data_IF_145325851024
#
_entry.id   IF_145325851024
#
_cell.length_a   1.000
_cell.length_b   1.000
_cell.length_c   1.000
_cell.angle_alpha   90.00
_cell.angle_beta   90.00
_cell.angle_gamma   90.00
#
_symmetry.space_group_name_H-M   'P 1'
#
loop_
_entity.id
_entity.type
_entity.pdbx_description
1 polymer ?
#
# COMPACT_ATOMS: atom_id res chain seq x y z
N UNK A 1 6.93 7.40 -22.06
CA UNK A 1 5.91 6.32 -21.92
C UNK A 1 4.73 7.00 -21.07
N UNK A 2 3.10 7.24 -21.60
CA UNK A 2 2.05 7.87 -21.39
C UNK A 2 1.66 7.22 -20.47
N UNK A 3 0.87 8.15 -19.27
CA UNK A 3 0.47 7.28 -17.64
C UNK A 3 -0.87 6.88 -18.32
N UNK A 4 -1.52 6.75 -19.39
CA UNK A 4 -2.68 6.51 -19.57
C UNK A 4 -2.47 5.03 -20.81
N UNK A 5 -1.75 4.26 -20.55
CA UNK A 5 -1.06 3.37 -21.62
C UNK A 5 -2.18 1.76 -20.94
N UNK A 6 -2.85 1.17 -21.74
CA UNK A 6 -3.56 -0.07 -20.76
C UNK A 6 -2.19 -0.85 -19.99
N UNK A 7 -0.96 -0.92 -20.40
CA UNK A 7 -0.52 -2.31 -19.52
C UNK A 7 0.36 -1.44 -18.49
N UNK A 8 0.61 -0.05 -18.35
CA UNK A 8 0.71 0.47 -17.20
C UNK A 8 -0.68 0.11 -15.62
N UNK A 9 -1.69 -0.35 -15.75
CA UNK A 9 -2.26 -0.75 -14.82
C UNK A 9 -1.46 -2.36 -14.08
N UNK A 10 -0.78 -3.52 -14.99
CA UNK A 10 0.07 -4.11 -14.29
C UNK A 10 1.04 -3.78 -13.53
N UNK A 11 1.70 -2.94 -14.53
CA UNK A 11 2.65 -2.44 -13.54
C UNK A 11 2.67 -1.54 -12.03
N UNK A 12 1.42 -1.27 -11.93
CA UNK A 12 0.66 -0.39 -10.75
C UNK A 12 0.35 -1.41 -9.06
N UNK A 13 -0.19 -2.69 -10.46
CA UNK A 13 -0.42 -3.56 -9.47
C UNK A 13 0.66 -4.54 -8.65
N UNK A 14 1.38 -4.24 -9.91
CA UNK A 14 3.19 -4.97 -9.57
C UNK A 14 4.14 -4.11 -8.73
N UNK A 15 4.11 -3.08 -8.40
CA UNK A 15 4.67 -2.09 -7.55
C UNK A 15 3.51 -2.02 -6.40
N UNK A 16 2.41 -1.93 -6.35
CA UNK A 16 1.31 -2.48 -4.89
C UNK A 16 2.26 -3.70 -4.23
N UNK A 17 2.25 -5.13 -5.21
CA UNK A 17 2.31 -6.17 -4.64
C UNK A 17 3.78 -6.12 -4.01
N UNK A 18 4.81 -5.71 -4.85
CA UNK A 18 5.86 -5.88 -4.63
C UNK A 18 6.20 -4.75 -3.37
N UNK A 19 5.83 -3.70 -2.70
CA UNK A 19 5.50 -3.12 -1.35
C UNK A 19 5.07 -3.55 -0.41
N UNK A 20 4.08 -4.23 -0.75
CA UNK A 20 3.03 -5.08 0.59
C UNK A 20 4.38 -6.31 1.06
N UNK A 21 4.72 -6.88 -0.31
CA UNK A 21 5.92 -8.01 0.45
C UNK A 21 6.78 -7.69 1.01
N UNK A 22 7.20 -6.16 0.60
CA UNK A 22 8.65 -5.62 1.38
C UNK A 22 8.36 -5.54 2.50
N UNK A 23 7.33 -4.94 3.16
CA UNK A 23 6.62 -4.32 4.42
C UNK A 23 6.23 -5.57 5.13
N UNK A 24 6.19 -7.20 4.57
CA UNK A 24 6.11 -7.72 5.67
C UNK A 24 7.14 -8.86 5.67
N UNK A 25 8.22 -8.52 4.78
CA UNK A 25 9.55 -9.32 4.95
C UNK A 25 10.37 -8.69 5.92
N UNK A 26 10.33 -7.01 6.06
CA UNK A 26 10.61 -6.30 6.94
C UNK A 26 10.19 -6.80 8.46
N UNK A 27 8.64 -6.96 8.57
CA UNK A 27 8.18 -7.22 9.75
C UNK A 27 8.05 -8.68 9.78
N UNK A 28 8.12 -9.19 9.60
CA UNK A 28 8.11 -10.80 9.76
C UNK A 28 9.10 -11.22 11.05
N UNK A 29 8.13 -11.88 11.88
CA UNK A 29 8.49 -12.46 13.38
C UNK A 29 8.31 -11.54 14.33
N UNK A 30 8.51 -9.80 13.80
CA UNK A 30 8.39 -8.72 14.80
C UNK A 30 7.58 -8.65 15.52
N UNK A 31 7.32 -7.92 16.70
CA UNK A 31 6.40 -7.96 17.74
C UNK A 31 6.39 -6.42 17.88
N UNK A 32 5.31 -5.34 17.73
CA UNK A 32 5.05 -3.76 18.27
C UNK A 32 5.92 -3.52 18.71
N UNK A 33 6.63 -3.74 19.80
CA UNK A 33 7.17 -3.59 21.20
C UNK A 33 8.74 -3.02 20.01
N UNK A 34 8.96 -4.06 19.42
CA UNK A 34 10.73 -4.52 18.64
C UNK A 34 10.35 -3.49 17.35
N UNK A 35 9.06 -3.12 16.44
CA UNK A 35 8.60 -2.18 15.67
C UNK A 35 9.11 -0.69 16.10
N UNK A 36 8.15 -0.35 17.19
CA UNK A 36 8.43 0.87 17.75
C UNK A 36 9.55 1.45 18.21
N UNK A 37 10.57 0.30 18.50
CA UNK A 37 12.10 0.67 18.66
C UNK A 37 13.40 0.69 17.12
N UNK A 38 12.99 0.24 16.17
CA UNK A 38 13.44 0.06 14.92
C UNK A 38 13.19 1.06 14.21
N UNK A 39 13.96 2.31 13.99
CA UNK A 39 13.69 3.22 13.21
C UNK A 39 14.02 3.11 11.60
N UNK A 40 14.83 2.23 11.02
CA UNK A 40 15.43 2.03 10.01
C UNK A 40 13.90 1.15 9.08
N UNK A 41 13.41 0.02 10.39
CA UNK A 41 12.61 -0.58 9.83
C UNK A 41 10.86 0.12 9.52
N UNK A 42 10.72 1.23 10.23
CA UNK A 42 9.34 2.26 10.58
C UNK A 42 9.64 2.99 9.29
N UNK A 43 10.74 3.32 9.01
CA UNK A 43 11.16 4.36 7.65
C UNK A 43 10.91 3.33 6.29
N UNK A 44 11.70 2.36 6.52
CA UNK A 44 11.21 1.70 4.98
C UNK A 44 10.40 0.99 4.82
N UNK A 45 8.81 0.88 5.93
CA UNK A 45 7.70 0.52 5.91
C UNK A 45 7.08 1.94 5.28
N UNK A 46 7.17 3.11 5.91
CA UNK A 46 6.85 4.40 5.95
C UNK A 46 6.70 4.70 3.81
N UNK A 47 8.04 4.20 3.51
CA UNK A 47 8.61 4.39 1.74
C UNK A 47 7.37 3.71 1.31
N UNK A 48 7.69 2.08 1.51
CA UNK A 48 6.80 1.32 0.76
C UNK A 48 5.34 1.44 0.58
N UNK A 49 4.19 2.32 1.79
CA UNK A 49 3.13 2.74 1.94
C UNK A 49 3.40 3.94 1.32
N UNK A 50 3.67 4.68 1.04
CA UNK A 50 3.91 5.56 -0.02
C UNK A 50 3.92 5.12 -1.32
N UNK A 51 4.60 4.16 -2.14
CA UNK A 51 4.51 3.19 -3.17
C UNK A 51 3.33 3.05 -3.78
N UNK A 52 2.60 2.23 -2.28
CA UNK A 52 1.56 1.65 -3.09
C UNK A 52 0.60 2.83 -2.99
N UNK A 53 0.44 4.02 -1.90
CA UNK A 53 -0.66 5.32 -2.27
C UNK A 53 -0.58 5.76 -3.89
N UNK A 54 0.62 5.89 -4.22
CA UNK A 54 1.03 6.25 -5.27
C UNK A 54 0.69 5.83 -6.67
N UNK A 55 0.79 4.38 -6.43
CA UNK A 55 0.90 3.36 -7.85
C UNK A 55 -1.18 3.38 -8.24
N UNK A 56 -1.62 3.23 -6.63
CA UNK A 56 -3.44 3.17 -6.20
C UNK A 56 -4.04 4.83 -6.41
N UNK A 57 -3.44 5.29 -6.62
CA UNK A 57 -3.87 6.82 -7.37
C UNK A 57 -3.86 6.92 -8.75
N UNK A 58 -2.83 6.47 -8.98
CA UNK A 58 -2.43 6.53 -10.99
C UNK A 58 -3.22 5.59 -11.65
N UNK A 59 -4.13 4.39 -10.54
CA UNK A 59 -4.50 3.14 -11.31
C UNK A 59 -6.34 4.54 -11.37
N UNK A 60 -6.54 5.07 -10.13
CA UNK A 60 -7.90 5.20 -9.83
C UNK A 60 -7.48 6.95 -11.04
N UNK A 61 -6.82 7.46 -11.02
CA UNK A 61 -6.26 8.62 -11.87
C UNK A 61 -6.81 8.71 -13.64
N UNK A 62 -5.97 7.45 -13.71
CA UNK A 62 -5.38 7.44 -15.71
C UNK A 62 -6.40 5.93 -15.95
N UNK A 63 -7.03 5.05 -14.88
CA UNK A 63 -7.65 4.27 -15.22
C UNK A 63 -8.64 4.13 -14.60
N UNK A 64 -9.56 4.87 -14.52
CA UNK A 64 -10.96 4.57 -13.85
C UNK A 64 -11.73 3.67 -14.17
N UNK A 65 -12.14 3.56 -15.30
CA UNK A 65 -12.65 2.24 -15.66
C UNK A 65 -12.67 1.24 -15.16
N UNK A 66 -10.95 0.84 -15.04
CA UNK A 66 -10.47 -0.49 -14.06
C UNK A 66 -11.15 -0.35 -12.80
N UNK A 67 -10.53 1.10 -12.25
CA UNK A 67 -10.74 1.34 -10.70
C UNK A 67 -12.38 0.97 -10.20
N UNK A 68 -13.14 1.32 -11.36
CA UNK A 68 -14.72 1.14 -11.02
C UNK A 68 -15.30 -0.20 -11.11
N UNK A 69 -14.30 -0.58 -12.17
CA UNK A 69 -14.69 -2.30 -11.85
C UNK A 69 -14.48 -3.62 -10.66
N UNK A 70 -13.59 -2.71 -10.31
CA UNK A 70 -13.09 -3.77 -9.31
C UNK A 70 -13.03 -2.55 -7.74
N UNK A 71 -13.95 -2.02 -7.82
CA UNK A 71 -14.82 -1.03 -6.24
C UNK A 71 -14.59 -1.46 -4.79
N UNK A 72 -14.37 -3.04 -4.50
CA UNK A 72 -14.33 -3.50 -3.59
C UNK A 72 -12.73 -3.38 -3.27
N UNK A 73 -12.07 -3.02 -4.07
CA UNK A 73 -10.07 -2.51 -3.62
C UNK A 73 -9.99 -0.84 -2.73
N UNK A 74 -9.37 -1.37 -1.72
CA UNK A 74 -9.28 0.07 -1.47
C UNK A 74 -8.78 0.86 -2.22
N UNK A 75 -8.70 1.67 -3.32
CA UNK A 75 -7.70 2.22 -4.20
C UNK A 75 -7.52 3.60 -3.42
N UNK A 76 -8.71 4.30 -2.62
CA UNK A 76 -8.11 5.56 -2.22
C UNK A 76 -6.97 5.36 -0.79
N UNK A 77 -6.10 4.27 -0.67
CA UNK A 77 -5.14 3.71 0.21
C UNK A 77 -4.31 5.53 0.63
N UNK A 78 -3.48 6.53 -0.51
CA UNK A 78 -3.16 6.87 -0.20
C UNK A 78 -3.38 8.17 1.09
N UNK A 79 -4.85 8.48 1.02
CA UNK A 79 -5.58 9.23 1.62
C UNK A 79 -6.09 8.96 3.26
N UNK A 80 -6.26 7.64 3.03
CA UNK A 80 -6.53 6.56 4.36
C UNK A 80 -5.09 6.56 5.38
N UNK A 81 -3.96 6.33 4.38
CA UNK A 81 -2.72 6.54 5.17
C UNK A 81 -2.24 7.94 5.80
N UNK A 82 -2.98 8.86 5.39
CA UNK A 82 -2.05 10.28 5.26
C UNK A 82 -3.27 10.87 6.14
N UNK A 83 -4.54 9.61 6.56
CA UNK A 83 -5.61 10.43 7.60
C UNK A 83 -4.47 9.56 9.00
N UNK A 84 -4.35 8.48 8.73
CA UNK A 84 -3.47 7.67 9.97
C UNK A 84 -1.73 8.37 10.05
N UNK A 85 -1.59 9.46 8.96
CA UNK A 85 -0.36 10.22 9.22
C UNK A 85 -0.45 11.37 9.94
N UNK A 86 -1.72 12.03 10.17
CA UNK A 86 -2.03 13.24 10.56
C UNK A 86 -2.75 13.76 11.23
N UNK A 87 -3.03 12.80 12.56
CA UNK A 87 -3.44 13.39 13.99
C UNK A 87 -2.28 13.77 14.75
N UNK A 88 -2.45 15.18 14.40
CA UNK A 88 -1.85 16.39 15.12
C UNK A 88 -0.21 16.10 15.71
N UNK A 89 0.54 16.53 15.30
CA UNK A 89 2.66 17.04 15.69
C UNK A 89 3.24 16.01 14.49
N UNK A 90 3.48 16.28 13.28
CA UNK A 90 4.50 15.70 12.64
C UNK A 90 5.10 14.16 12.72
N UNK A 91 4.67 13.36 12.87
CA UNK A 91 4.88 12.53 13.99
C UNK A 91 3.65 11.14 13.13
N UNK A 92 4.58 10.33 12.45
CA UNK A 92 3.36 9.17 12.26
C UNK A 92 3.43 8.28 13.38
N UNK A 93 2.14 7.97 13.23
CA UNK A 93 2.12 7.02 14.55
C UNK A 93 2.12 5.67 13.85
N UNK A 94 3.41 5.21 14.36
CA UNK A 94 3.20 3.72 14.22
C UNK A 94 2.81 2.84 14.96
N UNK A 95 1.89 3.01 15.81
CA UNK A 95 1.23 2.09 16.40
C UNK A 95 -0.11 1.86 15.31
N UNK A 96 -0.60 2.85 14.70
CA UNK A 96 -1.44 2.91 13.76
C UNK A 96 -1.26 1.95 12.71
N UNK A 97 -0.12 2.44 11.91
CA UNK A 97 1.26 1.70 10.61
C UNK A 97 0.94 0.13 10.68
N UNK A 98 1.12 0.41 12.17
CA UNK A 98 1.45 -1.23 12.53
C UNK A 98 0.22 -2.17 12.22
N UNK A 99 -1.19 -1.72 12.85
CA UNK A 99 -2.11 -1.82 12.91
C UNK A 99 -2.36 -2.13 11.26
N UNK A 100 -2.49 -1.58 10.22
CA UNK A 100 -2.85 -1.17 8.77
C UNK A 100 -1.68 -2.81 8.25
N UNK A 101 -0.30 -3.10 8.70
CA UNK A 101 0.52 -4.01 8.18
C UNK A 101 -0.40 -4.94 8.56
N UNK A 102 -0.77 -5.39 9.93
CA UNK A 102 -1.31 -6.69 10.80
C UNK A 102 -2.80 -6.74 9.63
N UNK A 103 -3.35 -5.97 9.91
CA UNK A 103 -5.07 -6.29 9.50
C UNK A 103 -5.77 -5.55 7.96
N UNK A 104 -4.82 -4.74 7.33
CA UNK A 104 -5.05 -4.30 6.04
C UNK A 104 -4.52 -5.18 5.03
N UNK A 105 -3.12 -4.66 5.14
CA UNK A 105 -1.81 -4.80 3.69
C UNK A 105 -2.37 -6.83 3.46
N UNK A 106 -2.60 -7.75 4.27
CA UNK A 106 -2.86 -9.36 4.03
C UNK A 106 -4.28 -8.94 3.09
N UNK A 107 -5.18 -8.83 3.68
CA UNK A 107 -6.45 -8.74 2.37
C UNK A 107 -6.08 -8.43 1.12
N UNK A 108 -5.41 -6.94 1.06
CA UNK A 108 -5.17 -6.08 0.02
C UNK A 108 -4.14 -7.30 -1.15
N UNK A 109 -3.18 -7.48 -0.24
CA UNK A 109 -2.08 -8.34 -1.03
C UNK A 109 -3.05 -9.45 -1.89
N UNK A 110 -3.75 -10.08 -1.23
CA UNK A 110 -4.76 -11.24 -1.90
C UNK A 110 -5.95 -10.84 -3.37
N UNK A 111 -6.49 -9.75 -2.98
CA UNK A 111 -6.72 -8.64 -4.29
C UNK A 111 -6.02 -8.56 -4.96
N UNK A 112 -5.02 -7.83 -5.20
CA UNK A 112 -3.56 -7.47 -5.78
C UNK A 112 -3.31 -8.86 -6.76
N UNK A 113 -3.05 -9.79 -6.05
CA UNK A 113 -2.61 -11.26 -6.62
C UNK A 113 -3.95 -11.51 -7.51
N UNK A 114 -5.20 -11.44 -7.24
CA UNK A 114 -6.04 -11.92 -7.89
C UNK A 114 -6.05 -11.46 -9.60
N UNK A 115 -6.06 -10.01 -9.21
CA UNK A 115 -6.21 -8.88 -10.05
C UNK A 115 -4.98 -9.23 -11.03
N UNK A 116 -3.63 -9.49 -10.97
CA UNK A 116 -2.73 -9.82 -11.82
C UNK A 116 -2.77 -11.50 -12.30
N UNK A 117 -3.60 -12.39 -11.79
CA UNK A 117 -4.31 -13.59 -12.84
C UNK A 117 -4.86 -13.13 -13.91
N UNK A 118 -4.50 -13.95 -15.16
CA UNK A 118 -5.12 -14.26 -16.10
C UNK A 118 -6.81 -14.56 -16.61
N UNK A 119 -7.91 -14.40 -16.12
CA UNK A 119 -8.98 -15.27 -16.45
C UNK A 119 -9.24 -16.39 -17.02
#
# INVERSE_FOLDING_TARGET
MNRSDPHRVADYLGHILQAIDNIRDYTNGAALDAYLVDRKTQDAVVRNLEVIGEASNNIVKHHAAFANAHSDVPWCFAYEMRNALSHGYFTIDHTIVWQTIQNDLPPLRVQIVKLMQPS
#
